data_IF_589586713247
#
_entry.id   IF_589586713247
#
_cell.length_a   1.000
_cell.length_b   1.000
_cell.length_c   1.000
_cell.angle_alpha   90.00
_cell.angle_beta   90.00
_cell.angle_gamma   90.00
#
_symmetry.space_group_name_H-M   'P 1'
#
loop_
_entity.id
_entity.type
_entity.pdbx_description
1 polymer ?
#
# COMPACT_ATOMS: atom_id res chain seq x y z
N UNK A 1 6.70 14.10 -16.14
CA UNK A 1 5.95 14.29 -15.63
C UNK A 1 5.26 13.59 -14.74
N UNK A 2 5.16 14.20 -13.68
CA UNK A 2 4.84 13.91 -12.80
C UNK A 2 3.87 13.85 -12.79
N UNK A 3 3.33 13.49 -11.89
CA UNK A 3 1.87 13.97 -11.75
C UNK A 3 2.07 13.92 -10.23
N UNK A 4 1.57 14.49 -9.70
CA UNK A 4 1.15 14.56 -8.70
C UNK A 4 0.16 13.37 -8.19
N UNK A 5 0.39 12.57 -7.53
CA UNK A 5 -1.20 12.16 -7.59
C UNK A 5 -1.31 12.08 -6.27
N UNK A 6 -2.80 12.34 -5.87
CA UNK A 6 -3.23 12.73 -4.64
C UNK A 6 -4.76 11.01 -4.03
N UNK A 7 -3.70 10.93 -3.27
CA UNK A 7 -4.77 9.85 -3.04
C UNK A 7 -5.99 10.10 -1.70
N UNK A 8 -6.57 9.69 -1.65
CA UNK A 8 -7.82 9.87 -0.33
C UNK A 8 -7.92 8.52 -0.31
N UNK A 9 -7.82 8.75 1.11
CA UNK A 9 -7.86 6.86 1.61
C UNK A 9 -8.98 6.82 2.47
N UNK A 10 -9.66 7.66 2.73
CA UNK A 10 -10.96 7.96 3.66
C UNK A 10 -10.20 7.61 5.35
N UNK A 11 -10.85 8.30 6.40
CA UNK A 11 -10.31 8.61 7.92
C UNK A 11 -9.68 6.42 8.25
N UNK A 12 -10.52 5.99 7.78
CA UNK A 12 -10.04 4.84 8.39
C UNK A 12 -8.80 4.23 7.74
N UNK A 13 -8.59 4.34 6.59
CA UNK A 13 -7.00 3.65 6.10
C UNK A 13 -6.41 4.59 6.33
N UNK A 14 -6.68 6.04 6.71
CA UNK A 14 -5.18 6.73 7.41
C UNK A 14 -4.83 6.57 7.71
N UNK A 15 -5.77 6.68 9.42
CA UNK A 15 -4.83 6.27 10.60
C UNK A 15 -4.62 4.81 10.46
N UNK A 16 -4.56 3.98 9.93
CA UNK A 16 -4.21 2.39 9.63
C UNK A 16 -2.40 3.22 9.24
N UNK A 17 -2.45 3.81 8.10
CA UNK A 17 -1.43 3.85 7.53
C UNK A 17 -0.42 4.94 8.69
N UNK A 18 -1.06 5.82 9.30
CA UNK A 18 -0.28 6.59 10.07
C UNK A 18 0.21 5.69 11.28
N UNK A 19 -0.66 4.95 12.05
CA UNK A 19 -0.50 3.88 12.86
C UNK A 19 0.81 2.68 12.74
N UNK A 20 0.73 2.61 11.53
CA UNK A 20 2.24 1.50 10.86
C UNK A 20 3.58 2.40 10.91
N UNK A 21 3.12 3.66 10.34
CA UNK A 21 4.62 4.50 10.34
C UNK A 21 5.15 4.98 11.87
N UNK A 22 3.97 5.57 12.82
CA UNK A 22 4.28 5.17 13.97
C UNK A 22 4.64 4.49 14.77
N UNK A 23 4.72 2.93 14.38
CA UNK A 23 5.03 2.05 15.33
C UNK A 23 6.24 1.58 15.09
N UNK A 24 6.91 2.17 13.65
CA UNK A 24 7.55 1.81 13.05
C UNK A 24 8.52 1.02 12.13
N UNK A 25 7.06 0.46 11.49
CA UNK A 25 7.29 -0.40 10.90
C UNK A 25 7.58 0.00 9.39
N UNK A 26 7.27 1.09 9.06
CA UNK A 26 7.01 1.76 7.71
C UNK A 26 8.24 2.91 7.84
N UNK A 27 8.98 3.80 7.33
CA UNK A 27 9.41 4.55 7.58
C UNK A 27 8.88 6.11 7.08
N UNK A 28 7.80 5.88 5.98
CA UNK A 28 7.02 6.94 5.86
C UNK A 28 5.59 6.24 5.07
N UNK A 29 4.80 7.04 5.00
CA UNK A 29 3.58 6.67 4.43
C UNK A 29 3.56 6.27 2.63
N UNK A 30 4.50 6.45 1.83
CA UNK A 30 4.68 6.20 1.08
C UNK A 30 5.33 4.84 0.88
N UNK A 31 6.40 4.48 2.57
CA UNK A 31 7.15 3.14 2.10
C UNK A 31 5.26 2.32 1.84
N UNK A 32 4.76 2.36 3.44
CA UNK A 32 3.29 1.99 3.47
C UNK A 32 2.72 1.59 2.04
N UNK A 33 2.40 2.42 1.84
CA UNK A 33 1.56 1.87 0.20
C UNK A 33 2.64 1.09 -0.68
N UNK A 34 3.55 1.27 -0.87
CA UNK A 34 4.44 0.51 -1.70
C UNK A 34 4.45 -0.67 -1.45
N UNK A 35 4.48 -1.03 -0.18
CA UNK A 35 4.59 -2.10 0.61
C UNK A 35 3.50 -2.98 0.21
N UNK A 36 1.78 -2.21 0.21
CA UNK A 36 0.77 -2.63 -0.02
C UNK A 36 0.56 -3.16 -0.99
N UNK A 37 0.86 -2.37 -2.27
CA UNK A 37 1.04 -2.52 -3.45
C UNK A 37 1.53 -3.77 -3.95
N UNK A 38 2.65 -3.87 -3.76
CA UNK A 38 3.51 -5.02 -3.87
C UNK A 38 2.51 -6.44 -3.30
N UNK A 39 2.49 -6.48 -2.19
CA UNK A 39 1.63 -7.33 -1.66
C UNK A 39 0.36 -7.44 -2.73
N UNK A 40 -0.61 -6.79 -3.17
CA UNK A 40 -1.29 -7.10 -4.03
C UNK A 40 -0.59 -7.37 -5.53
N UNK A 41 0.19 -7.09 -6.03
CA UNK A 41 0.57 -7.52 -7.11
C UNK A 41 1.06 -8.97 -7.31
N UNK A 42 1.57 -9.71 -5.95
CA UNK A 42 1.66 -10.89 -5.27
C UNK A 42 0.99 -11.56 -5.56
N UNK A 43 -0.35 -10.75 -4.59
CA UNK A 43 -1.90 -11.49 -4.88
C UNK A 43 -2.74 -12.27 -5.95
N UNK A 44 -2.08 -11.53 -6.67
CA UNK A 44 -2.47 -10.91 -8.15
C UNK A 44 -2.10 -12.18 -9.00
N UNK A 45 -0.92 -12.10 -8.87
CA UNK A 45 0.29 -13.35 -9.49
C UNK A 45 -0.26 -14.49 -9.12
N UNK A 46 0.09 -14.93 -8.00
CA UNK A 46 -0.89 -16.09 -7.63
C UNK A 46 -2.14 -16.65 -8.18
N UNK A 47 -3.03 -15.54 -8.31
CA UNK A 47 -4.24 -16.04 -8.76
C UNK A 47 -4.05 -16.50 -10.13
N UNK A 48 -3.63 -15.71 -10.74
CA UNK A 48 -3.39 -15.98 -12.11
C UNK A 48 -2.46 -17.11 -12.59
N UNK A 49 -1.19 -18.02 -11.47
CA UNK A 49 -1.34 -18.98 -11.84
C UNK A 49 -1.81 -19.97 -11.30
N UNK A 50 -2.81 -19.75 -10.25
CA UNK A 50 -3.72 -20.86 -10.26
C UNK A 50 -4.93 -21.29 -10.67
N UNK A 51 -4.94 -19.91 -11.92
CA UNK A 51 -6.65 -20.43 -12.83
C UNK A 51 -5.75 -21.30 -13.83
N UNK A 52 -4.37 -21.05 -13.82
CA UNK A 52 -4.07 -22.14 -14.99
C UNK A 52 -4.75 -23.37 -14.87
#
# INVERSE_FOLDING_TARGET
MSKNTSISLGNHFEEFVNDEVKSGRYSSVSEVIRSALRLLELEEKKERELIK
#
